data_IF_421455964605
#
_entry.id   IF_421455964605
#
_cell.length_a   1.000
_cell.length_b   1.000
_cell.length_c   1.000
_cell.angle_alpha   90.00
_cell.angle_beta   90.00
_cell.angle_gamma   90.00
#
_symmetry.space_group_name_H-M   'P 1'
#
loop_
_entity.id
_entity.type
_entity.pdbx_description
1 polymer ?
#
# COMPACT_ATOMS: atom_id res chain seq x y z
N UNK A 1 13.89 -22.71 2.21
CA UNK A 1 13.23 -22.14 2.15
C UNK A 1 13.92 -20.48 1.53
N UNK A 2 13.57 -19.88 0.42
CA UNK A 2 14.28 -18.49 0.71
C UNK A 2 13.29 -17.31 0.90
N UNK A 3 13.60 -16.90 2.34
CA UNK A 3 12.63 -15.96 2.87
C UNK A 3 12.89 -14.64 1.82
N UNK A 4 11.83 -14.04 1.55
CA UNK A 4 11.64 -12.86 1.04
C UNK A 4 11.01 -11.95 1.87
N UNK A 5 11.87 -10.57 2.06
CA UNK A 5 10.67 -9.91 3.08
C UNK A 5 9.87 -9.37 2.60
N UNK A 6 9.02 -8.75 2.91
CA UNK A 6 7.65 -7.91 2.86
C UNK A 6 6.84 -8.68 1.74
N UNK A 7 6.62 -10.21 1.41
CA UNK A 7 6.39 -10.75 0.69
C UNK A 7 5.00 -10.99 0.94
N UNK A 8 3.94 -11.06 2.21
CA UNK A 8 2.90 -11.06 2.50
C UNK A 8 2.35 -9.74 2.11
N UNK A 9 2.91 -8.27 2.65
CA UNK A 9 2.73 -7.15 2.05
C UNK A 9 2.34 -6.78 0.16
N UNK A 10 3.36 -7.40 -0.27
CA UNK A 10 3.70 -7.30 -1.62
C UNK A 10 1.88 -8.13 -2.09
N UNK A 11 1.76 -9.15 -1.71
CA UNK A 11 0.80 -10.76 -1.90
C UNK A 11 -0.73 -9.88 -1.63
N UNK A 12 -0.62 -8.71 -0.53
CA UNK A 12 -1.79 -8.38 -0.23
C UNK A 12 -2.21 -7.33 -0.79
N UNK A 13 -1.52 -6.30 -1.55
CA UNK A 13 -1.52 -5.29 -2.34
C UNK A 13 -1.61 -5.83 -3.88
N UNK A 14 -1.16 -6.86 -4.37
CA UNK A 14 -1.75 -7.43 -5.52
C UNK A 14 -2.86 -7.69 -5.13
N UNK A 15 -3.28 -8.59 -4.57
CA UNK A 15 -4.66 -8.94 -3.99
C UNK A 15 -5.90 -7.49 -3.70
N UNK A 16 -5.98 -6.45 -3.84
CA UNK A 16 -6.36 -5.30 -3.48
C UNK A 16 -6.51 -4.83 -5.00
N UNK A 17 -5.27 -4.66 -5.38
CA UNK A 17 -5.49 -4.33 -6.94
C UNK A 17 -6.56 -5.46 -8.09
N UNK A 18 -6.67 -6.51 -8.03
CA UNK A 18 -6.72 -7.86 -8.54
C UNK A 18 -8.26 -7.63 -8.16
N UNK A 19 -9.26 -7.37 -7.28
CA UNK A 19 -10.08 -7.37 -7.07
C UNK A 19 -10.97 -6.26 -7.24
N UNK A 20 -10.77 -4.89 -7.74
CA UNK A 20 -10.89 -3.83 -8.34
C UNK A 20 -11.50 -4.26 -9.77
N UNK A 21 -12.48 -3.08 -9.98
CA UNK A 21 -13.65 -3.03 -11.49
C UNK A 21 -12.06 -2.46 -12.39
N UNK A 22 -12.13 -2.71 -13.31
CA UNK A 22 -11.43 -1.76 -14.76
C UNK A 22 -11.62 -0.11 -14.53
N UNK A 23 -12.81 -0.09 -14.24
CA UNK A 23 -13.32 1.72 -13.68
C UNK A 23 -12.16 2.09 -12.28
N UNK A 24 -12.51 1.10 -11.26
CA UNK A 24 -11.70 1.67 -9.72
C UNK A 24 -10.33 1.27 -9.79
N UNK A 25 -9.70 0.68 -10.91
CA UNK A 25 -8.54 0.29 -11.65
C UNK A 25 -7.78 1.74 -11.87
N UNK A 26 -8.68 2.29 -12.78
CA UNK A 26 -7.89 3.57 -13.31
C UNK A 26 -8.26 4.83 -12.00
N UNK A 27 -9.29 4.70 -11.26
CA UNK A 27 -9.23 5.73 -10.44
C UNK A 27 -8.08 5.17 -9.39
N UNK A 28 -7.90 4.27 -9.16
CA UNK A 28 -7.23 3.86 -8.33
C UNK A 28 -5.23 4.61 -8.95
N UNK A 29 -5.09 4.20 -10.06
CA UNK A 29 -4.26 4.42 -10.90
C UNK A 29 -3.50 6.03 -10.83
N UNK A 30 -2.12 6.16 -9.84
CA UNK A 30 -1.58 6.87 -9.93
C UNK A 30 -0.96 7.81 -11.47
N UNK A 31 -1.42 8.82 -11.74
CA UNK A 31 -0.29 9.74 -13.25
C UNK A 31 0.67 9.70 -13.33
N UNK A 32 1.32 9.81 -12.06
CA UNK A 32 2.99 9.30 -11.61
C UNK A 32 3.42 8.13 -11.63
N UNK A 33 4.78 7.80 -12.28
CA UNK A 33 5.53 6.46 -11.68
C UNK A 33 6.62 7.28 -10.70
N UNK A 34 6.30 5.91 -9.70
CA UNK A 34 7.58 6.41 -8.68
C UNK A 34 8.44 5.29 -8.69
N UNK A 35 9.61 5.71 -8.29
CA UNK A 35 11.28 4.48 -8.52
C UNK A 35 11.88 4.37 -7.36
N UNK A 36 10.83 5.51 -6.48
CA UNK A 36 11.37 5.38 -5.22
C UNK A 36 10.24 5.41 -3.79
N UNK A 37 9.74 5.45 -2.78
CA UNK A 37 9.21 5.40 -1.65
C UNK A 37 9.50 6.92 -1.59
N UNK A 38 8.04 7.66 -1.01
CA UNK A 38 7.45 9.55 -0.98
C UNK A 38 8.51 9.67 0.06
N UNK A 39 7.88 9.05 1.34
CA UNK A 39 8.46 9.65 3.13
C UNK A 39 9.58 8.43 2.81
N UNK A 40 10.70 8.73 2.19
CA UNK A 40 12.05 8.39 2.04
C UNK A 40 13.17 8.72 3.24
N UNK A 41 14.62 8.13 3.72
CA UNK A 41 15.24 9.11 4.57
C UNK A 41 15.62 10.31 3.58
N UNK A 42 15.34 11.22 4.74
CA UNK A 42 15.00 12.55 4.90
C UNK A 42 14.14 13.47 4.29
N UNK A 43 12.93 12.98 3.87
CA UNK A 43 11.69 13.52 3.22
C UNK A 43 10.41 13.37 4.31
N UNK A 44 11.31 12.82 5.46
CA UNK A 44 10.45 13.17 6.95
C UNK A 44 9.37 13.81 7.06
N UNK A 45 7.59 13.03 6.76
CA UNK A 45 6.53 14.01 7.54
C UNK A 45 5.95 15.04 6.28
N UNK A 46 6.77 14.54 4.63
CA UNK A 46 6.68 14.84 3.40
C UNK A 46 5.13 14.41 2.98
N UNK A 47 4.19 14.37 3.92
CA UNK A 47 2.94 13.79 3.20
C UNK A 47 2.21 15.17 2.25
N UNK A 48 2.03 14.32 1.04
CA UNK A 48 0.85 14.95 0.05
C UNK A 48 -0.45 16.04 0.32
N UNK A 49 -0.11 17.11 0.02
CA UNK A 49 -1.84 17.71 0.87
C UNK A 49 -3.00 17.50 0.39
N UNK A 50 -2.92 16.58 -1.15
CA UNK A 50 -4.12 15.94 -1.34
C UNK A 50 -3.99 14.42 -2.05
N UNK A 51 -4.85 13.88 -1.51
CA UNK A 51 -4.65 12.43 -1.46
C UNK A 51 -5.17 11.92 -2.89
N UNK A 52 -4.75 11.06 -3.13
CA UNK A 52 -4.69 10.24 -4.79
C UNK A 52 -5.15 8.96 -4.57
N UNK A 53 -6.03 8.73 -5.51
CA UNK A 53 -6.32 7.13 -5.58
C UNK A 53 -7.98 7.13 -5.56
N UNK A 54 -8.27 5.11 -5.75
CA UNK A 54 -9.43 5.19 -5.07
C UNK A 54 -9.62 5.07 -3.50
N UNK A 55 -11.10 6.10 -3.51
CA UNK A 55 -11.20 6.48 -2.03
C UNK A 55 -11.96 5.24 -0.94
N UNK A 56 -11.87 4.69 -0.17
CA UNK A 56 -12.05 3.80 0.27
C UNK A 56 -14.13 3.49 0.29
N UNK A 57 -14.21 4.79 0.64
CA UNK A 57 -15.98 5.31 0.37
C UNK A 57 -16.42 4.29 -0.80
N UNK A 58 -15.49 4.29 -2.34
CA UNK A 58 -16.04 4.00 -3.26
C UNK A 58 -15.89 2.58 -3.30
N UNK A 59 -15.46 1.56 -2.67
CA UNK A 59 -14.63 0.36 -2.50
C UNK A 59 -16.41 -0.36 -1.90
N UNK A 60 -16.31 -1.61 -2.46
CA UNK A 60 -17.35 -3.09 -1.92
C UNK A 60 -16.88 -3.30 -0.39
N UNK A 61 -17.36 -4.26 0.77
CA UNK A 61 -16.99 -4.77 1.29
C UNK A 61 -16.11 -5.36 1.33
N UNK A 62 -15.53 -6.04 0.53
CA UNK A 62 -14.79 -7.34 0.33
C UNK A 62 -13.64 -6.13 -0.15
N UNK A 63 -13.83 -5.47 -1.00
CA UNK A 63 -12.56 -4.64 -1.42
C UNK A 63 -12.06 -3.86 0.05
N UNK A 64 -12.72 -3.17 0.82
CA UNK A 64 -12.42 -3.13 2.04
C UNK A 64 -11.71 -3.86 2.99
N UNK A 65 -12.23 -5.07 2.64
CA UNK A 65 -11.39 -5.98 4.07
C UNK A 65 -10.34 -6.59 3.43
N UNK A 66 -10.26 -6.30 2.00
CA UNK A 66 -8.44 -6.62 1.44
C UNK A 66 -7.79 -5.66 1.51
N UNK A 67 -7.82 -4.25 1.68
CA UNK A 67 -7.09 -2.91 1.78
C UNK A 67 -7.19 -2.88 3.78
N UNK A 68 -8.07 -3.48 4.05
CA UNK A 68 -7.43 -3.61 5.96
C UNK A 68 -7.05 -4.70 6.01
N UNK A 69 -7.20 -5.87 5.33
CA UNK A 69 -5.75 -6.74 5.73
C UNK A 69 -4.42 -6.49 4.97
N UNK A 70 -4.18 -5.79 3.92
CA UNK A 70 -2.92 -4.95 3.35
C UNK A 70 -2.43 -4.28 4.78
N UNK A 71 -3.72 -3.40 5.36
CA UNK A 71 -2.84 -2.97 6.41
C UNK A 71 -2.23 -3.36 7.61
N UNK A 72 -2.94 -4.18 8.03
CA UNK A 72 -3.37 -5.65 8.74
C UNK A 72 -1.66 -6.33 9.31
N UNK A 73 -1.26 -6.53 7.69
CA UNK A 73 0.27 -7.11 7.61
C UNK A 73 1.26 -5.78 8.21
N UNK A 74 1.22 -4.85 8.34
CA UNK A 74 1.89 -3.83 8.75
C UNK A 74 1.67 -3.81 10.77
N UNK A 75 0.68 -3.72 10.51
CA UNK A 75 -0.08 -3.45 12.04
C UNK A 75 0.13 -4.63 13.18
N UNK A 76 0.03 -6.05 12.46
CA UNK A 76 0.50 -7.04 13.33
C UNK A 76 2.46 -6.87 13.98
N UNK A 77 2.96 -6.03 13.27
CA UNK A 77 4.28 -5.93 13.72
C UNK A 77 4.17 -5.65 15.16
N UNK A 78 3.78 -4.85 15.84
CA UNK A 78 3.48 -4.69 17.23
C UNK A 78 2.64 -5.43 18.14
N UNK A 79 2.56 -5.51 19.18
CA UNK A 79 2.09 -6.19 20.25
C UNK A 79 0.50 -6.63 20.18
N UNK A 80 -0.27 -7.69 19.93
CA UNK A 80 -1.49 -7.77 19.68
C UNK A 80 -2.57 -7.08 20.17
N UNK A 81 -2.03 -6.25 21.93
CA UNK A 81 -3.49 -5.36 21.84
C UNK A 81 -3.48 -4.08 22.07
N UNK A 82 -2.07 -3.45 21.30
CA UNK A 82 -1.61 -2.14 20.74
C UNK A 82 -2.51 -2.54 19.04
N UNK A 83 -1.93 -3.36 18.14
CA UNK A 83 -2.58 -3.95 16.63
C UNK A 83 -3.84 -3.79 17.10
N UNK A 84 -4.68 -4.79 18.08
CA UNK A 84 -6.49 -4.65 17.69
C UNK A 84 -6.75 -2.90 17.85
N UNK A 85 -5.88 -2.36 18.04
CA UNK A 85 -6.32 -0.83 19.10
C UNK A 85 -6.16 -0.10 17.65
N UNK A 86 -5.11 -0.16 16.97
CA UNK A 86 -4.89 0.34 15.80
C UNK A 86 -5.49 0.09 14.61
N UNK A 87 -5.88 -1.33 14.04
CA UNK A 87 -6.91 -1.42 13.15
C UNK A 87 -8.27 -1.32 13.21
N UNK A 88 -8.62 -1.49 14.39
CA UNK A 88 -9.96 -0.68 15.20
C UNK A 88 -9.72 0.93 14.83
N UNK A 89 -8.89 1.16 14.93
CA UNK A 89 -9.46 3.01 14.41
C UNK A 89 -8.79 3.29 12.81
N UNK A 90 -7.93 2.37 12.20
CA UNK A 90 -7.76 2.35 11.19
C UNK A 90 -8.85 1.81 10.28
N UNK A 91 -9.70 0.69 10.35
CA UNK A 91 -11.02 0.00 9.93
C UNK A 91 -12.18 1.53 10.40
N UNK A 92 -12.05 1.81 11.74
CA UNK A 92 -13.27 3.14 11.59
C UNK A 92 -13.21 4.09 10.60
N UNK A 93 -11.81 4.13 9.88
CA UNK A 93 -11.58 5.81 8.90
C UNK A 93 -11.20 5.55 7.58
N UNK A 94 -11.69 4.33 7.01
CA UNK A 94 -11.38 3.45 5.93
C UNK A 94 -11.81 4.05 4.93
N UNK A 95 -13.37 4.53 4.91
CA UNK A 95 -14.12 5.26 3.39
C UNK A 95 -13.32 6.63 3.42
N UNK A 96 -12.40 6.93 4.77
CA UNK A 96 -11.52 8.57 3.92
C UNK A 96 -10.18 7.77 3.92
N UNK A 97 -9.72 7.24 3.44
CA UNK A 97 -8.74 5.89 3.13
C UNK A 97 -8.31 5.83 1.55
N UNK A 98 -7.67 6.14 1.01
CA UNK A 98 -6.81 6.11 -0.15
C UNK A 98 -5.92 4.99 -0.58
N UNK A 99 -6.51 4.10 -1.53
CA UNK A 99 -5.47 3.10 -1.94
C UNK A 99 -5.38 3.59 -3.46
N UNK A 100 -3.94 3.44 -3.73
CA UNK A 100 -3.26 3.97 -5.11
C UNK A 100 -2.54 3.40 -5.78
N UNK A 101 -2.16 3.27 -6.87
CA UNK A 101 -0.63 2.17 -7.16
C UNK A 101 -0.44 2.70 -8.77
N UNK A 102 1.11 2.62 -8.95
CA UNK A 102 1.38 2.68 -10.08
C UNK A 102 2.39 1.88 -10.98
N UNK A 103 2.42 1.24 -11.93
CA UNK A 103 3.60 0.42 -12.23
C UNK A 103 2.70 -1.06 -12.94
N UNK A 104 3.06 -2.22 -12.43
CA UNK A 104 2.19 -3.01 -12.77
C UNK A 104 0.95 -3.25 -11.92
N UNK A 105 -0.19 -4.21 -12.45
CA UNK A 105 -1.25 -4.78 -11.15
C UNK A 105 -0.90 -6.13 -10.34
N UNK A 106 0.52 -6.98 -10.67
CA UNK A 106 1.06 -7.77 -9.73
C UNK A 106 2.23 -7.02 -9.01
N UNK A 107 2.53 -5.96 -9.03
CA UNK A 107 3.01 -5.62 -7.90
C UNK A 107 4.69 -6.80 -7.53
N UNK A 108 5.27 -6.67 -9.00
CA UNK A 108 6.50 -7.72 -9.27
C UNK A 108 7.30 -6.90 -10.15
N UNK A 109 7.28 -5.84 -10.84
CA UNK A 109 8.06 -5.17 -11.59
C UNK A 109 8.70 -4.11 -10.94
N UNK A 110 10.04 -3.82 -11.54
CA UNK A 110 10.76 -2.40 -10.97
C UNK A 110 9.44 -1.49 -11.59
N UNK A 111 9.57 0.10 -10.40
CA UNK A 111 8.86 0.75 -10.38
C UNK A 111 7.30 0.56 -10.43
N UNK A 112 6.77 -0.55 -9.77
CA UNK A 112 5.79 -0.99 -9.27
C UNK A 112 5.73 -0.46 -7.71
N UNK A 113 4.56 0.61 -7.58
CA UNK A 113 4.48 1.40 -6.16
C UNK A 113 2.81 1.20 -5.86
N UNK A 114 2.80 1.00 -4.17
CA UNK A 114 2.12 1.31 -3.69
C UNK A 114 1.76 2.46 -2.63
N UNK A 115 0.94 2.91 -2.05
CA UNK A 115 0.34 3.39 -1.15
C UNK A 115 -1.03 3.89 -1.00
N UNK A 116 -1.34 3.67 0.54
CA UNK A 116 -2.57 3.11 1.21
C UNK A 116 -2.44 5.02 2.03
N UNK A 117 -3.26 6.12 2.00
CA UNK A 117 -3.12 7.32 2.47
C UNK A 117 -4.76 7.96 3.03
N UNK A 118 -4.57 7.76 4.28
CA UNK A 118 -5.53 7.41 4.90
C UNK A 118 -5.34 8.74 6.81
N UNK A 119 -6.70 9.04 7.13
CA UNK A 119 -6.50 10.02 8.38
C UNK A 119 -5.63 9.75 9.40
N UNK A 120 -5.29 8.84 9.37
CA UNK A 120 -4.33 8.31 10.54
C UNK A 120 -3.61 7.04 9.92
N UNK A 121 -3.05 6.77 8.79
CA UNK A 121 -2.27 5.44 8.20
C UNK A 121 -1.86 6.06 7.05
N UNK A 122 -0.78 5.93 6.71
CA UNK A 122 0.02 5.65 5.94
C UNK A 122 1.04 4.58 5.59
N UNK A 123 1.08 3.98 4.47
CA UNK A 123 2.10 3.10 3.83
C UNK A 123 2.27 3.02 2.74
N UNK A 124 3.44 2.76 2.31
CA UNK A 124 3.92 2.97 1.12
C UNK A 124 5.25 1.48 1.09
N UNK A 125 4.64 1.25 -0.54
CA UNK A 125 5.69 -0.08 -1.02
C UNK A 125 6.00 0.06 -2.26
N UNK A 126 7.34 0.01 -2.43
CA UNK A 126 7.90 0.06 -3.87
C UNK A 126 8.89 -0.86 -4.30
N UNK A 127 8.84 -1.67 -5.34
CA UNK A 127 9.94 -2.50 -5.84
C UNK A 127 10.73 -1.54 -6.53
N UNK A 128 12.11 -2.01 -6.13
CA UNK A 128 13.25 -0.92 -6.59
C UNK A 128 14.15 -1.72 -7.20
N UNK A 129 15.08 -0.55 -8.36
CA UNK A 129 16.27 -1.66 -8.55
C UNK A 129 17.08 -1.74 -7.18
N UNK A 130 17.63 -3.06 -7.24
CA UNK A 130 18.93 -3.73 -6.08
C UNK A 130 20.11 -3.08 -6.59
N UNK A 131 21.01 -2.58 -5.67
CA UNK A 131 22.10 -2.09 -5.83
C UNK A 131 23.35 -3.22 -5.82
N UNK A 132 22.88 -3.91 -4.76
CA UNK A 132 23.84 -5.40 -4.66
C UNK A 132 22.89 -6.67 -4.75
N UNK A 133 21.77 -6.60 -4.38
CA UNK A 133 20.61 -7.37 -5.39
C UNK A 133 20.23 -7.50 -6.76
N UNK A 134 20.24 -7.97 -7.35
CA UNK A 134 20.03 -8.75 -8.54
C UNK A 134 18.33 -8.45 -8.66
N UNK A 135 17.79 -7.84 -9.45
CA UNK A 135 16.45 -7.56 -10.06
C UNK A 135 15.41 -6.43 -9.28
N UNK A 136 14.35 -6.94 -9.13
CA UNK A 136 13.40 -6.02 -8.43
C UNK A 136 13.17 -6.64 -6.41
N UNK A 137 13.28 -5.77 -5.67
CA UNK A 137 13.44 -5.51 -4.34
C UNK A 137 12.48 -4.91 -3.71
N UNK A 138 11.67 -5.08 -3.08
CA UNK A 138 10.60 -4.43 -2.14
C UNK A 138 11.50 -3.73 -1.08
N UNK A 139 10.73 -1.92 -1.26
CA UNK A 139 11.47 -1.00 -0.31
C UNK A 139 9.53 -0.57 0.78
N UNK A 140 9.54 -0.46 2.15
CA UNK A 140 8.50 0.01 2.51
C UNK A 140 8.67 0.64 3.47
N UNK A 141 7.55 1.98 3.97
CA UNK A 141 7.53 2.66 5.52
C UNK A 141 6.23 2.37 5.34
#
# INVERSE_FOLDING_TARGET
MTVQPEQQEQKAFAAVIASLTTEQQAAAKLSKTYNDILLGPGDDWAFPTTSEGIKGSDLTADQKALVLAAIDTYVDDVDDADAATILAKYKSQLDDTYFSFSGSTTVTEIDDYVRIDGPSVWIEFSMQHGIVLDGAHPHAV
#
